data_IF_822673645443
#
_entry.id   IF_822673645443
#
_cell.length_a   1.000
_cell.length_b   1.000
_cell.length_c   1.000
_cell.angle_alpha   90.00
_cell.angle_beta   90.00
_cell.angle_gamma   90.00
#
_symmetry.space_group_name_H-M   'P 1'
#
loop_
_entity.id
_entity.type
_entity.pdbx_description
1 polymer ?
#
# COMPACT_ATOMS: atom_id res chain seq x y z
N UNK A 1 -11.16 -9.37 1.72
CA UNK A 1 -10.98 -10.17 2.56
C UNK A 1 -10.46 -11.16 2.80
N UNK A 2 -9.76 -12.14 1.66
CA UNK A 2 -8.98 -13.26 1.48
C UNK A 2 -7.69 -12.74 1.57
N UNK A 3 -7.46 -11.84 0.76
CA UNK A 3 -5.85 -11.57 0.93
C UNK A 3 -5.39 -10.70 1.92
N UNK A 4 -6.06 -10.06 3.16
CA UNK A 4 -5.90 -9.72 4.17
C UNK A 4 -5.50 -11.04 4.92
N UNK A 5 -6.23 -11.62 5.21
CA UNK A 5 -6.16 -13.04 5.66
C UNK A 5 -5.02 -13.78 5.18
N UNK A 6 -4.49 -13.48 4.14
CA UNK A 6 -3.22 -14.84 3.38
C UNK A 6 -1.86 -13.50 3.99
N UNK A 7 -1.90 -12.19 3.82
CA UNK A 7 -0.91 -11.61 4.44
C UNK A 7 -0.87 -11.43 5.86
N UNK A 8 -1.65 -11.67 6.88
CA UNK A 8 -1.53 -11.49 8.01
C UNK A 8 -1.26 -13.25 8.78
N UNK A 9 -1.73 -14.30 7.73
CA UNK A 9 -0.93 -15.30 8.08
C UNK A 9 0.64 -15.50 7.71
N UNK A 10 1.19 -14.73 6.86
CA UNK A 10 2.52 -15.03 6.46
C UNK A 10 3.42 -14.46 6.79
N UNK A 11 2.82 -13.09 7.39
CA UNK A 11 3.13 -12.35 8.50
C UNK A 11 3.54 -12.61 10.09
N UNK A 12 2.40 -13.57 10.24
CA UNK A 12 1.94 -13.78 11.65
C UNK A 12 1.44 -12.67 12.86
N UNK A 13 1.01 -11.96 11.86
CA UNK A 13 0.19 -10.94 12.34
C UNK A 13 -1.20 -10.81 12.65
N UNK A 14 -1.90 -10.48 13.67
CA UNK A 14 -3.30 -10.29 13.85
C UNK A 14 -3.95 -9.48 12.33
N UNK A 15 -5.14 -10.02 12.07
CA UNK A 15 -5.73 -9.21 10.71
C UNK A 15 -6.00 -8.00 11.56
N UNK A 16 -6.78 -7.69 12.58
CA UNK A 16 -7.62 -6.37 13.17
C UNK A 16 -6.25 -5.11 12.93
N UNK A 17 -4.75 -5.97 13.28
CA UNK A 17 -3.73 -4.75 13.32
C UNK A 17 -2.77 -5.01 12.27
N UNK A 18 -3.32 -5.62 11.28
CA UNK A 18 -2.40 -5.52 10.06
C UNK A 18 -4.48 -4.60 9.02
N UNK A 19 -4.85 -4.24 9.26
CA UNK A 19 -5.72 -3.22 8.89
C UNK A 19 -5.94 -2.32 9.23
N UNK A 20 -5.67 -2.02 10.25
CA UNK A 20 -5.11 -0.81 10.88
C UNK A 20 -3.93 0.01 10.56
N UNK A 21 -2.87 -0.73 10.49
CA UNK A 21 -1.39 -0.53 9.90
C UNK A 21 -0.80 0.11 8.37
N UNK A 22 -2.41 -0.94 7.91
CA UNK A 22 -2.65 -0.76 6.22
C UNK A 22 -3.33 0.63 6.25
N UNK A 23 -4.40 0.69 6.88
CA UNK A 23 -5.05 1.86 6.91
C UNK A 23 -4.50 3.02 7.77
N UNK A 24 -3.67 2.83 7.85
CA UNK A 24 -2.69 4.01 8.36
C UNK A 24 -1.62 4.31 7.23
N UNK A 25 -1.62 3.74 6.64
CA UNK A 25 0.15 3.86 5.65
C UNK A 25 -0.21 4.04 4.32
N UNK A 26 -1.63 3.54 3.53
CA UNK A 26 -2.02 2.95 2.56
C UNK A 26 -1.85 4.58 1.92
N UNK A 27 -2.72 5.27 2.53
CA UNK A 27 -3.21 6.58 1.92
C UNK A 27 -1.90 7.52 1.58
N UNK A 28 -1.23 7.33 2.36
CA UNK A 28 0.46 8.25 1.85
C UNK A 28 0.96 7.53 0.62
N UNK A 29 1.18 6.48 0.59
CA UNK A 29 1.36 5.43 -0.69
C UNK A 29 0.93 5.98 -2.08
N UNK A 30 -0.77 5.49 -1.60
CA UNK A 30 -1.29 6.18 -2.74
C UNK A 30 -1.36 7.47 -3.33
N UNK A 31 -1.34 8.30 -2.56
CA UNK A 31 -1.28 9.88 -2.40
C UNK A 31 0.15 10.16 -3.78
N UNK A 32 0.84 9.31 -2.95
CA UNK A 32 2.57 9.27 -3.98
C UNK A 32 2.66 8.62 -4.73
N UNK A 33 1.59 7.58 -5.19
CA UNK A 33 1.54 6.79 -6.47
C UNK A 33 0.55 6.94 -7.39
N UNK A 34 0.04 7.77 -6.94
CA UNK A 34 -1.32 8.45 -7.64
C UNK A 34 -1.06 10.01 -7.81
N UNK A 35 -0.58 10.78 -8.54
CA UNK A 35 -0.32 12.66 -8.04
C UNK A 35 -0.95 12.88 -9.27
N UNK A 36 -2.23 13.59 -8.44
CA UNK A 36 -3.30 14.07 -9.25
C UNK A 36 -4.81 13.59 -9.65
N UNK A 37 -4.73 12.13 -8.99
CA UNK A 37 -5.43 11.16 -9.14
C UNK A 37 -4.75 10.42 -10.55
N UNK A 38 -3.89 10.54 -10.76
CA UNK A 38 -3.71 9.12 -12.15
C UNK A 38 -2.71 8.05 -11.64
N UNK A 39 -2.63 7.08 -12.33
CA UNK A 39 -1.83 6.05 -12.13
C UNK A 39 -0.30 6.59 -12.60
N UNK A 40 0.81 7.03 -12.16
CA UNK A 40 1.76 6.97 -13.38
C UNK A 40 2.12 6.15 -14.47
N UNK A 41 2.73 6.54 -15.29
CA UNK A 41 3.17 5.02 -16.31
C UNK A 41 4.33 4.58 -15.95
N UNK A 42 4.78 3.42 -16.22
CA UNK A 42 5.99 2.58 -15.58
C UNK A 42 7.67 3.49 -15.07
N UNK A 43 7.73 3.86 -15.88
CA UNK A 43 8.42 4.73 -16.13
C UNK A 43 8.66 6.36 -14.77
N UNK A 44 7.33 6.45 -14.59
CA UNK A 44 7.27 7.31 -13.38
C UNK A 44 7.35 6.78 -12.05
N UNK A 45 7.04 5.60 -11.62
CA UNK A 45 6.87 4.81 -10.79
C UNK A 45 8.41 4.73 -10.04
N UNK A 46 9.40 4.03 -10.88
CA UNK A 46 11.01 4.38 -10.38
C UNK A 46 10.81 5.39 -9.87
N UNK A 47 10.76 6.65 -10.45
CA UNK A 47 11.20 7.98 -9.88
C UNK A 47 10.04 8.51 -8.58
N UNK A 48 9.02 7.90 -7.95
CA UNK A 48 8.30 8.68 -7.17
C UNK A 48 8.87 7.50 -5.59
N UNK A 49 9.56 6.72 -6.21
CA UNK A 49 10.11 5.48 -4.82
C UNK A 49 12.24 6.27 -4.85
N UNK A 50 12.68 6.37 -5.76
CA UNK A 50 13.65 7.26 -5.66
C UNK A 50 14.00 9.24 -4.85
N UNK A 51 12.85 9.38 -4.73
CA UNK A 51 13.20 10.14 -4.36
C UNK A 51 12.88 11.09 -2.53
#
# INVERSE_FOLDING_TARGET
PAVIREIAQRTGMNEQELLQQLSTALPGIVDKLTPNGQIPQNHQVASAFNS
#
